data_IF_993196832664
#
_entry.id   IF_993196832664
#
_cell.length_a   1.000
_cell.length_b   1.000
_cell.length_c   1.000
_cell.angle_alpha   90.00
_cell.angle_beta   90.00
_cell.angle_gamma   90.00
#
_symmetry.space_group_name_H-M   'P 1'
#
loop_
_entity.id
_entity.type
_entity.pdbx_description
1 polymer ?
#
# COMPACT_ATOMS: atom_id res chain seq x y z
N UNK A 1 28.43 -15.56 -9.71
CA UNK A 1 27.39 -14.14 -9.19
C UNK A 1 26.22 -15.37 -9.08
N UNK A 2 25.71 -15.63 -7.79
CA UNK A 2 24.87 -16.07 -7.30
C UNK A 2 23.49 -16.01 -6.83
N UNK A 3 22.20 -16.05 -7.97
CA UNK A 3 20.99 -15.36 -7.73
C UNK A 3 20.09 -15.79 -6.84
N UNK A 4 20.26 -15.71 -5.94
CA UNK A 4 19.51 -16.37 -4.65
C UNK A 4 17.83 -16.15 -5.16
N UNK A 5 17.48 -17.44 -5.11
CA UNK A 5 16.19 -18.00 -5.87
C UNK A 5 15.20 -18.14 -4.40
N UNK A 6 15.41 -17.55 -3.33
CA UNK A 6 14.72 -17.72 -2.08
C UNK A 6 13.60 -17.12 -2.58
N UNK A 7 12.68 -18.25 -2.60
CA UNK A 7 11.06 -18.26 -2.34
C UNK A 7 10.78 -17.52 -0.98
N UNK A 8 10.64 -16.71 -0.73
CA UNK A 8 10.42 -16.29 0.80
C UNK A 8 8.89 -16.74 0.93
N UNK A 9 7.90 -17.57 0.97
CA UNK A 9 7.09 -17.91 1.23
C UNK A 9 6.66 -17.52 2.67
N UNK A 10 6.35 -16.28 2.55
CA UNK A 10 5.75 -15.36 3.72
C UNK A 10 4.11 -16.31 4.28
N UNK A 11 4.81 -17.43 4.75
CA UNK A 11 3.09 -18.24 5.06
C UNK A 11 2.01 -17.08 5.59
N UNK A 12 1.21 -16.66 4.66
CA UNK A 12 0.02 -15.48 4.98
C UNK A 12 -0.75 -16.23 6.00
N UNK A 13 -0.60 -17.03 6.42
CA UNK A 13 -1.74 -17.47 7.63
C UNK A 13 -0.84 -17.30 8.80
N UNK A 14 0.60 -17.32 9.04
CA UNK A 14 1.07 -16.62 10.17
C UNK A 14 0.92 -15.38 10.51
N UNK A 15 0.76 -14.59 9.29
CA UNK A 15 0.11 -12.85 9.13
C UNK A 15 -1.23 -12.68 9.86
N UNK A 16 -2.27 -13.76 9.63
CA UNK A 16 -3.46 -13.50 9.86
C UNK A 16 -3.66 -13.74 11.47
N UNK A 17 -2.79 -14.89 12.01
CA UNK A 17 -2.62 -15.00 13.37
C UNK A 17 -1.29 -13.84 14.26
N UNK A 18 -0.74 -13.31 13.64
CA UNK A 18 0.00 -12.35 14.03
C UNK A 18 -0.97 -11.47 14.17
N UNK A 19 -1.71 -11.01 13.50
CA UNK A 19 -2.77 -9.57 13.08
C UNK A 19 -4.05 -10.28 14.23
N UNK A 20 -4.35 -10.98 14.21
CA UNK A 20 -5.12 -11.68 15.38
C UNK A 20 -4.86 -11.52 16.62
N UNK A 21 -3.31 -11.76 17.13
CA UNK A 21 -3.30 -11.87 18.31
C UNK A 21 -2.59 -10.05 18.27
N UNK A 22 -2.09 -9.52 17.73
CA UNK A 22 -1.63 -8.06 17.85
C UNK A 22 -2.53 -7.44 18.17
N UNK A 23 -3.98 -7.60 17.52
CA UNK A 23 -5.34 -6.88 17.59
C UNK A 23 -5.49 -6.84 19.05
N UNK A 24 -5.66 -8.23 19.29
CA UNK A 24 -5.62 -8.63 21.11
C UNK A 24 -4.85 -7.96 21.76
N UNK A 25 -3.87 -7.73 21.50
CA UNK A 25 -2.78 -7.71 22.43
C UNK A 25 -2.43 -5.60 22.42
N UNK A 26 -2.72 -5.01 21.39
CA UNK A 26 -2.58 -3.83 21.09
C UNK A 26 -2.82 -2.60 22.74
N UNK A 27 -2.26 -2.00 22.70
CA UNK A 27 -2.00 -1.02 23.61
C UNK A 27 -3.59 -0.11 23.69
N UNK A 28 -4.44 -0.83 24.36
CA UNK A 28 -5.78 -0.56 24.39
C UNK A 28 -5.54 0.03 26.08
N UNK A 29 -5.46 1.79 26.69
CA UNK A 29 -5.64 1.62 28.12
C UNK A 29 -6.85 0.89 28.40
N UNK A 30 -6.62 -0.25 29.62
CA UNK A 30 -7.51 -1.25 29.81
C UNK A 30 -8.73 -0.43 30.77
N UNK A 31 -9.76 -0.16 29.99
CA UNK A 31 -10.86 -0.24 30.54
C UNK A 31 -11.48 -1.39 30.69
N UNK A 32 -11.35 -1.68 32.02
CA UNK A 32 -11.72 -2.96 32.40
C UNK A 32 -13.23 -3.68 32.58
N UNK A 33 -13.86 -3.47 31.21
CA UNK A 33 -15.35 -3.47 30.69
C UNK A 33 -15.32 -3.23 29.03
N UNK A 34 -14.71 -4.15 28.63
CA UNK A 34 -14.95 -4.75 27.27
C UNK A 34 -16.38 -5.93 26.70
N UNK A 35 -17.68 -4.80 27.44
CA UNK A 35 -19.03 -5.63 27.59
C UNK A 35 -18.57 -6.93 26.62
N UNK A 36 -19.37 -8.13 27.02
CA UNK A 36 -19.48 -9.16 26.45
C UNK A 36 -20.23 -8.91 24.82
N UNK A 37 -20.91 -8.16 24.40
CA UNK A 37 -22.04 -7.47 23.64
C UNK A 37 -21.26 -7.17 22.55
N UNK A 38 -19.77 -6.07 22.83
CA UNK A 38 -18.87 -6.02 22.24
C UNK A 38 -17.47 -6.40 21.78
N UNK A 39 -16.90 -7.80 22.68
CA UNK A 39 -15.93 -8.81 22.20
C UNK A 39 -16.87 -9.10 21.41
N UNK A 40 -18.09 -9.84 21.56
CA UNK A 40 -18.92 -10.51 20.17
C UNK A 40 -18.69 -9.82 18.65
N UNK A 41 -19.41 -8.59 18.97
CA UNK A 41 -19.38 -7.85 17.36
C UNK A 41 -17.98 -7.67 16.99
N UNK A 42 -16.50 -7.83 17.65
CA UNK A 42 -15.68 -7.91 17.45
C UNK A 42 -14.52 -9.09 16.76
N UNK A 43 -15.79 -10.16 17.24
CA UNK A 43 -15.33 -11.79 16.89
C UNK A 43 -16.04 -11.92 15.66
N UNK A 44 -17.53 -11.83 15.57
CA UNK A 44 -18.01 -11.61 13.87
C UNK A 44 -17.25 -10.66 12.49
N UNK A 45 -16.92 -9.58 13.01
CA UNK A 45 -15.94 -8.80 12.47
C UNK A 45 -14.69 -9.20 11.54
N UNK A 46 -13.93 -10.14 12.89
CA UNK A 46 -12.39 -10.53 12.31
C UNK A 46 -13.14 -12.15 11.89
N UNK A 47 -13.73 -12.46 12.30
CA UNK A 47 -14.26 -13.90 11.08
C UNK A 47 -14.31 -13.56 9.56
N UNK A 48 -14.90 -12.08 9.20
CA UNK A 48 -15.07 -11.82 8.03
C UNK A 48 -13.98 -11.41 7.58
N UNK A 49 -13.16 -10.70 8.12
CA UNK A 49 -11.34 -10.31 7.87
C UNK A 49 -10.74 -11.26 7.69
N UNK A 50 -11.34 -12.25 8.60
CA UNK A 50 -10.35 -13.95 8.36
C UNK A 50 -10.78 -14.70 6.94
N UNK A 51 -11.90 -14.61 6.45
CA UNK A 51 -12.38 -15.32 5.42
C UNK A 51 -12.13 -14.48 4.13
N UNK A 52 -11.35 -13.30 4.26
CA UNK A 52 -11.11 -12.85 2.61
C UNK A 52 -9.59 -13.46 2.24
N UNK A 53 -10.04 -14.28 1.02
CA UNK A 53 -8.91 -14.43 -0.03
C UNK A 53 -7.83 -13.49 -0.32
N UNK A 54 -6.98 -13.77 0.15
CA UNK A 54 -5.71 -13.58 -0.25
C UNK A 54 -4.99 -13.17 -1.20
N UNK A 55 -4.07 -12.84 -1.95
CA UNK A 55 -3.55 -12.74 -3.09
C UNK A 55 -1.76 -12.96 -2.58
N UNK A 56 -0.93 -13.58 -3.36
CA UNK A 56 0.65 -13.73 -2.64
C UNK A 56 1.04 -12.20 -3.25
N UNK A 57 1.95 -11.84 -1.84
CA UNK A 57 2.86 -10.33 -1.86
C UNK A 57 3.50 -10.32 -3.31
N UNK A 58 4.37 -11.36 -3.93
CA UNK A 58 4.91 -11.50 -5.07
C UNK A 58 4.29 -11.28 -6.21
N UNK A 59 2.85 -11.58 -6.23
CA UNK A 59 2.09 -11.62 -7.29
C UNK A 59 1.77 -10.06 -7.29
N UNK A 60 1.19 -9.23 -6.14
CA UNK A 60 0.91 -7.74 -5.79
C UNK A 60 1.99 -7.33 -6.22
N UNK A 61 2.91 -7.24 -5.97
CA UNK A 61 3.99 -6.78 -6.33
C UNK A 61 4.65 -6.27 -7.60
N UNK A 62 4.32 -7.81 -8.63
CA UNK A 62 4.34 -7.69 -9.82
C UNK A 62 3.32 -6.59 -10.53
N UNK A 63 2.00 -7.12 -9.85
CA UNK A 63 0.69 -6.45 -10.73
C UNK A 63 1.28 -4.72 -10.22
N UNK A 64 1.38 -4.36 -9.10
CA UNK A 64 1.84 -2.79 -9.10
C UNK A 64 3.33 -2.50 -9.56
N UNK A 65 4.29 -3.29 -10.24
CA UNK A 65 5.48 -3.05 -11.21
C UNK A 65 4.95 -2.63 -12.28
N UNK A 66 3.78 -3.90 -12.98
CA UNK A 66 3.66 -3.52 -14.42
C UNK A 66 2.81 -2.67 -14.53
N UNK A 67 2.06 -2.06 -13.44
CA UNK A 67 1.37 -0.96 -13.56
C UNK A 67 2.09 0.48 -13.88
N UNK A 68 3.12 0.73 -12.80
CA UNK A 68 3.94 1.98 -12.85
C UNK A 68 4.69 1.58 -14.20
N UNK A 69 5.07 0.46 -14.59
CA UNK A 69 5.92 0.68 -15.88
C UNK A 69 5.03 1.08 -17.37
N UNK A 70 3.89 0.58 -17.01
CA UNK A 70 2.88 0.86 -18.33
C UNK A 70 2.49 2.31 -18.26
N UNK A 71 2.81 3.15 -17.17
CA UNK A 71 1.95 4.83 -17.62
C UNK A 71 3.20 5.34 -16.99
N UNK A 72 4.89 5.06 -16.45
CA UNK A 72 5.88 5.71 -16.64
C UNK A 72 6.01 6.68 -17.52
N UNK A 73 5.88 6.48 -18.71
CA UNK A 73 5.90 7.43 -19.65
C UNK A 73 4.80 8.57 -19.81
N UNK A 74 4.01 8.24 -19.27
CA UNK A 74 2.59 9.04 -18.82
C UNK A 74 2.74 10.15 -17.86
N UNK A 75 3.62 9.98 -17.29
CA UNK A 75 3.96 10.60 -15.58
C UNK A 75 5.02 11.88 -16.34
N UNK A 76 4.43 13.24 -16.20
CA UNK A 76 4.87 14.32 -16.22
C UNK A 76 6.10 14.37 -15.37
N UNK A 77 6.28 14.01 -14.02
CA UNK A 77 7.27 14.11 -13.10
C UNK A 77 8.22 13.45 -13.28
N UNK A 78 7.93 11.82 -13.94
CA UNK A 78 8.96 10.86 -14.10
C UNK A 78 9.62 10.67 -15.68
N UNK A 79 8.48 11.37 -16.72
CA UNK A 79 9.07 11.91 -18.11
C UNK A 79 9.13 13.23 -18.06
N UNK A 80 10.00 14.05 -18.00
CA UNK A 80 10.20 15.64 -18.29
C UNK A 80 9.71 16.07 -19.42
N UNK A 81 8.45 16.37 -19.20
CA UNK A 81 7.45 17.16 -20.57
C UNK A 81 8.34 18.22 -20.97
N UNK A 82 8.72 18.53 -22.25
CA UNK A 82 9.02 20.02 -23.08
C UNK A 82 8.68 21.10 -22.24
N UNK A 83 9.28 21.87 -22.15
CA UNK A 83 9.26 23.14 -21.36
C UNK A 83 8.00 23.84 -22.08
N UNK A 84 7.71 23.91 -23.26
CA UNK A 84 6.38 24.34 -24.50
C UNK A 84 5.03 23.68 -23.72
N UNK A 85 5.23 22.34 -23.54
CA UNK A 85 4.16 21.38 -23.33
C UNK A 85 3.40 21.77 -21.29
N UNK A 86 4.47 22.46 -20.64
CA UNK A 86 4.47 22.77 -18.95
C UNK A 86 3.74 23.52 -18.84
N UNK A 87 2.74 23.57 -18.27
CA UNK A 87 1.50 24.96 -18.13
C UNK A 87 1.98 25.68 -16.76
N UNK A 88 3.58 25.21 -16.31
CA UNK A 88 3.64 25.94 -14.96
C UNK A 88 5.10 26.65 -15.69
N UNK A 89 5.69 26.72 -16.96
CA UNK A 89 6.46 27.18 -17.63
C UNK A 89 6.34 28.91 -17.54
N UNK A 90 7.63 29.67 -16.65
CA UNK A 90 7.40 31.11 -16.89
C UNK A 90 7.13 31.75 -17.92
N UNK A 91 5.89 32.44 -18.55
CA UNK A 91 6.02 33.07 -19.63
C UNK A 91 7.17 34.46 -19.76
N UNK A 92 8.43 33.73 -20.64
CA UNK A 92 9.25 34.70 -20.95
C UNK A 92 8.46 36.24 -21.55
N UNK A 93 8.43 36.98 -20.21
CA UNK A 93 7.70 38.31 -20.70
C UNK A 93 9.18 38.72 -21.71
N UNK A 94 8.93 39.18 -22.60
CA UNK A 94 10.48 39.93 -23.47
C UNK A 94 10.26 41.06 -22.72
N UNK A 95 11.78 41.13 -22.03
CA UNK A 95 11.88 42.38 -21.44
C UNK A 95 12.12 43.23 -22.16
N UNK A 96 11.65 44.03 -23.27
CA UNK A 96 11.57 44.72 -23.45
C UNK A 96 12.17 46.15 -22.52
N UNK A 97 13.14 46.14 -22.17
CA UNK A 97 14.14 47.62 -21.58
C UNK A 97 14.06 48.76 -22.35
N UNK A 98 12.92 48.93 -22.70
CA UNK A 98 13.19 50.86 -23.27
C UNK A 98 13.53 52.32 -22.42
#
# INVERSE_FOLDING_TARGET
MQKCTGSVSLDFRSVNVAVFVARMKGDTPVNSTMSVGQARKLVEQLKIEASFCRIKVSKAAADLMAYCDAHACDDPLITPVPTSENPFREKKFFCALL
#
